data_IF_469822959295
#
_entry.id   IF_469822959295
#
_cell.length_a   1.000
_cell.length_b   1.000
_cell.length_c   1.000
_cell.angle_alpha   90.00
_cell.angle_beta   90.00
_cell.angle_gamma   90.00
#
_symmetry.space_group_name_H-M   'P 1'
#
loop_
_entity.id
_entity.type
_entity.pdbx_description
1 polymer ?
#
# COMPACT_ATOMS: atom_id res chain seq x y z
N UNK A 1 -12.03 -4.28 6.43
CA UNK A 1 -11.92 -3.81 5.13
C UNK A 1 -12.19 -5.28 4.45
N UNK A 2 -13.51 -5.39 4.49
CA UNK A 2 -14.25 -6.34 3.61
C UNK A 2 -14.56 -5.56 2.25
N UNK A 3 -13.79 -6.25 1.04
CA UNK A 3 -13.75 -6.36 -0.19
C UNK A 3 -12.55 -5.65 -0.82
N UNK A 4 -11.84 -5.69 0.16
CA UNK A 4 -10.48 -5.19 -0.51
C UNK A 4 -9.84 -6.40 -0.87
N UNK A 5 -8.83 -6.42 -1.23
CA UNK A 5 -8.22 -7.40 -2.36
C UNK A 5 -6.43 -7.05 -2.23
N UNK A 6 -5.68 -7.88 -1.77
CA UNK A 6 -4.32 -7.50 -2.04
C UNK A 6 -3.97 -8.14 -3.68
N UNK A 7 -3.20 -7.24 -4.50
CA UNK A 7 -3.03 -7.52 -5.77
C UNK A 7 -3.08 -6.17 -6.71
N UNK A 8 -2.47 -6.25 -7.71
CA UNK A 8 -2.15 -5.39 -8.99
C UNK A 8 -3.62 -5.70 -10.10
N UNK A 9 -4.04 -4.97 -10.38
CA UNK A 9 -5.18 -4.92 -11.53
C UNK A 9 -4.39 -5.37 -12.82
N UNK A 10 -4.50 -6.23 -13.64
CA UNK A 10 -3.64 -6.71 -14.55
C UNK A 10 -4.36 -5.97 -15.84
N UNK A 11 -5.42 -6.00 -15.75
CA UNK A 11 -6.81 -5.21 -17.06
C UNK A 11 -7.66 -5.50 -16.23
N UNK A 12 -8.54 -4.42 -17.13
CA UNK A 12 -9.92 -4.53 -16.71
C UNK A 12 -10.80 -5.75 -16.97
N UNK A 13 -10.16 -6.38 -17.43
CA UNK A 13 -11.46 -7.79 -17.99
C UNK A 13 -11.17 -8.95 -16.92
N UNK A 14 -9.57 -8.86 -16.56
CA UNK A 14 -9.00 -9.79 -15.59
C UNK A 14 -9.31 -8.79 -13.75
N UNK A 15 -9.53 -7.96 -13.73
CA UNK A 15 -10.01 -6.99 -12.32
C UNK A 15 -11.19 -7.99 -12.00
N UNK A 16 -11.91 -8.32 -12.98
CA UNK A 16 -13.63 -8.55 -12.81
C UNK A 16 -13.54 -9.57 -12.88
N UNK A 17 -13.43 -10.44 -13.48
CA UNK A 17 -14.16 -11.42 -13.77
C UNK A 17 -13.15 -12.51 -13.70
N UNK A 18 -11.83 -12.69 -13.78
CA UNK A 18 -10.63 -13.51 -14.09
C UNK A 18 -9.84 -13.38 -12.73
N UNK A 19 -9.96 -12.76 -11.97
CA UNK A 19 -9.61 -12.52 -10.41
C UNK A 19 -10.03 -13.59 -9.71
N UNK A 20 -10.00 -14.85 -9.22
CA UNK A 20 -10.76 -15.51 -8.39
C UNK A 20 -11.25 -14.90 -7.11
N UNK A 21 -10.87 -13.72 -6.78
CA UNK A 21 -11.42 -13.00 -5.42
C UNK A 21 -12.70 -11.90 -5.74
N UNK A 22 -13.01 -11.79 -7.00
CA UNK A 22 -13.81 -11.19 -7.32
C UNK A 22 -14.88 -11.92 -8.54
N UNK A 23 -14.51 -12.97 -9.03
CA UNK A 23 -15.19 -13.74 -10.21
C UNK A 23 -16.03 -14.50 -9.86
N UNK A 24 -15.53 -15.01 -8.54
CA UNK A 24 -16.68 -16.14 -8.22
C UNK A 24 -17.83 -15.93 -7.60
N UNK A 25 -18.12 -14.73 -7.91
CA UNK A 25 -19.76 -14.33 -7.08
C UNK A 25 -19.61 -12.94 -7.59
N UNK A 26 -19.20 -12.21 -8.61
CA UNK A 26 -19.27 -10.70 -9.06
C UNK A 26 -19.41 -9.87 -8.18
N UNK A 27 -18.90 -10.08 -7.26
CA UNK A 27 -19.13 -9.27 -5.73
C UNK A 27 -18.13 -8.12 -5.63
N UNK A 28 -17.90 -7.25 -5.03
CA UNK A 28 -17.19 -6.77 -4.52
C UNK A 28 -17.21 -6.38 -2.96
N UNK A 29 -16.49 -7.49 -2.14
CA UNK A 29 -17.04 -7.26 -0.72
C UNK A 29 -18.40 -7.98 -0.86
N UNK A 30 -19.39 -6.98 0.40
CA UNK A 30 -20.92 -7.19 0.06
C UNK A 30 -21.78 -6.68 -1.10
N UNK A 31 -20.91 -5.95 -2.08
CA UNK A 31 -21.66 -5.02 -3.27
C UNK A 31 -21.31 -5.80 -4.43
N UNK A 32 -22.42 -5.81 -5.48
CA UNK A 32 -22.04 -6.10 -6.79
C UNK A 32 -21.77 -5.19 -7.29
N UNK A 33 -20.73 -5.26 -8.75
CA UNK A 33 -20.24 -4.02 -9.20
C UNK A 33 -20.32 -4.88 -10.88
N UNK A 34 -21.19 -3.86 -11.68
CA UNK A 34 -21.04 -4.60 -12.91
C UNK A 34 -19.56 -3.55 -14.21
N UNK A 35 -19.43 -4.94 -14.64
CA UNK A 35 -18.29 -4.68 -15.84
C UNK A 35 -18.49 -3.22 -15.92
N UNK A 36 -19.34 -2.04 -15.97
CA UNK A 36 -19.03 -1.10 -16.54
C UNK A 36 -19.01 -0.12 -15.62
N UNK A 37 -19.17 -0.46 -14.80
CA UNK A 37 -18.74 0.16 -13.52
C UNK A 37 -17.26 0.14 -13.20
N UNK A 38 -16.77 -0.50 -13.13
CA UNK A 38 -15.30 -1.13 -13.50
C UNK A 38 -14.54 -0.22 -14.69
N UNK A 39 -15.19 -0.79 -15.72
CA UNK A 39 -14.51 0.04 -16.69
C UNK A 39 -14.43 1.68 -16.37
N UNK A 40 -15.78 2.38 -16.22
CA UNK A 40 -15.96 3.90 -15.92
C UNK A 40 -14.72 4.32 -14.82
N UNK A 41 -14.44 3.46 -13.91
CA UNK A 41 -13.97 3.63 -12.57
C UNK A 41 -11.97 3.59 -13.08
N UNK A 42 -12.00 2.49 -13.97
CA UNK A 42 -10.80 2.68 -14.71
C UNK A 42 -10.32 3.67 -15.87
N UNK A 43 -11.70 4.03 -16.40
CA UNK A 43 -11.52 5.12 -17.16
C UNK A 43 -11.15 6.91 -16.92
N UNK A 44 -11.81 7.02 -15.36
CA UNK A 44 -11.68 7.90 -14.45
C UNK A 44 -10.14 8.03 -13.92
N UNK A 45 -9.82 6.83 -13.28
CA UNK A 45 -8.18 6.49 -12.88
C UNK A 45 -7.21 6.75 -13.95
N UNK A 46 -7.62 6.67 -14.85
CA UNK A 46 -6.57 7.35 -16.37
C UNK A 46 -6.41 8.93 -16.61
N UNK A 47 -7.72 9.45 -16.49
CA UNK A 47 -7.79 10.61 -16.83
C UNK A 47 -7.15 11.23 -15.13
N UNK A 48 -7.23 10.98 -14.17
CA UNK A 48 -6.91 11.97 -13.03
C UNK A 48 -5.17 11.97 -12.77
N UNK A 49 -4.58 11.37 -13.63
CA UNK A 49 -3.31 11.79 -13.87
C UNK A 49 -2.40 11.28 -12.55
N UNK A 50 -2.50 9.88 -12.08
CA UNK A 50 -1.60 9.55 -11.24
C UNK A 50 -2.15 9.44 -9.64
N UNK A 51 -3.02 10.38 -9.30
CA UNK A 51 -3.37 10.54 -7.66
C UNK A 51 -4.29 9.37 -7.59
N UNK A 52 -5.06 8.68 -8.54
CA UNK A 52 -5.93 7.58 -8.18
C UNK A 52 -5.56 6.20 -9.27
N UNK A 53 -4.30 5.89 -8.60
CA UNK A 53 -3.91 4.53 -9.10
C UNK A 53 -2.93 3.86 -8.01
N UNK A 54 -3.09 2.49 -8.66
CA UNK A 54 -2.46 1.31 -8.20
C UNK A 54 -1.53 1.98 -7.35
N UNK A 55 -1.27 1.48 -5.88
CA UNK A 55 0.55 1.83 -5.19
C UNK A 55 0.55 3.27 -4.87
N UNK A 56 -0.21 3.68 -5.24
CA UNK A 56 -0.15 5.14 -4.88
C UNK A 56 -0.77 5.73 -2.95
N UNK A 57 -1.33 4.59 -2.66
CA UNK A 57 -1.61 4.96 -1.72
C UNK A 57 -3.13 5.80 -1.32
N UNK A 58 -3.38 5.99 -2.48
CA UNK A 58 -5.50 6.83 -2.24
C UNK A 58 -6.62 5.80 -1.66
N UNK A 59 -7.15 6.38 -0.41
CA UNK A 59 -8.15 5.54 0.08
C UNK A 59 -9.09 5.78 -1.08
N UNK A 60 -9.79 6.81 -1.46
CA UNK A 60 -10.68 6.13 -2.17
C UNK A 60 -10.31 5.75 -3.51
N UNK A 61 -9.42 5.37 -3.88
CA UNK A 61 -9.01 4.89 -5.15
C UNK A 61 -8.86 3.20 -4.59
N UNK A 62 -8.45 3.00 -3.40
CA UNK A 62 -8.81 1.58 -2.48
C UNK A 62 -10.20 1.39 -2.05
N UNK A 63 -11.05 2.43 -1.49
CA UNK A 63 -12.00 2.18 -1.63
C UNK A 63 -13.11 1.25 -2.78
N UNK A 64 -12.94 2.24 -3.87
CA UNK A 64 -14.04 2.60 -4.90
C UNK A 64 -13.46 1.32 -5.93
N UNK A 65 -11.81 0.91 -5.72
CA UNK A 65 -11.50 -0.21 -7.04
C UNK A 65 -11.58 -1.60 -5.75
N UNK A 66 -11.34 -1.88 -4.92
CA UNK A 66 -10.81 -2.46 -3.35
C UNK A 66 -9.80 -3.64 -4.19
N UNK A 67 -8.88 -3.28 -4.82
CA UNK A 67 -8.05 -4.51 -5.13
C UNK A 67 -6.78 -3.10 -5.16
N UNK A 68 -5.43 -3.38 -4.74
CA UNK A 68 -4.19 -2.75 -4.29
C UNK A 68 -2.94 -3.71 -3.70
N UNK A 69 -1.95 -2.57 -3.70
CA UNK A 69 -0.99 -3.28 -2.63
C UNK A 69 -1.15 -2.89 -1.18
N UNK A 70 -0.08 -3.19 -0.29
CA UNK A 70 0.61 -2.89 0.80
C UNK A 70 0.11 -1.33 1.06
N UNK A 71 0.25 -0.67 0.43
CA UNK A 71 0.69 1.41 0.46
C UNK A 71 -1.03 1.70 0.10
N UNK A 72 -2.01 1.09 -0.28
CA UNK A 72 -3.27 1.09 -0.63
C UNK A 72 -4.38 0.60 0.66
N UNK A 73 -3.95 -0.50 1.17
CA UNK A 73 -4.17 -1.35 2.03
C UNK A 73 -4.63 -0.07 3.09
N UNK A 74 -2.87 0.25 3.83
CA UNK A 74 -3.24 1.19 4.85
C UNK A 74 -2.83 2.45 4.74
N UNK A 75 -3.63 2.73 3.67
CA UNK A 75 -3.59 4.43 3.10
C UNK A 75 -5.52 4.01 3.80
N UNK A 76 -5.82 3.05 2.95
CA UNK A 76 -7.45 3.31 3.39
C UNK A 76 -7.92 3.07 4.85
N UNK A 77 -6.99 1.97 5.51
CA UNK A 77 -7.11 1.67 6.94
C UNK A 77 -6.84 2.99 7.78
N UNK A 78 -5.97 3.69 7.42
CA UNK A 78 -5.80 5.23 8.33
C UNK A 78 -6.97 6.20 7.78
N UNK A 79 -7.31 5.91 6.77
CA UNK A 79 -8.69 6.85 6.47
C UNK A 79 -9.44 6.26 7.38
N UNK A 80 -10.11 5.33 7.24
CA UNK A 80 -11.39 4.83 8.42
C UNK A 80 -10.76 4.98 9.48
N UNK A 81 -9.60 4.53 10.15
CA UNK A 81 -8.91 5.02 11.41
C UNK A 81 -9.13 6.29 11.80
N UNK A 82 -8.93 7.35 11.31
CA UNK A 82 -9.59 8.74 11.17
C UNK A 82 -10.31 9.43 11.43
N UNK A 83 -11.89 8.59 10.45
CA UNK A 83 -13.00 9.12 10.55
C UNK A 83 -13.49 8.54 11.81
N UNK A 84 -13.16 7.56 12.46
CA UNK A 84 -13.15 7.23 13.92
C UNK A 84 -12.36 8.21 14.80
N UNK A 85 -11.98 8.85 14.62
CA UNK A 85 -11.06 9.65 15.65
C UNK A 85 -9.95 9.08 15.87
N UNK A 86 -9.65 7.98 15.54
CA UNK A 86 -8.27 6.78 16.12
C UNK A 86 -7.17 7.66 15.24
N UNK A 87 -6.26 8.20 16.16
CA UNK A 87 -4.92 8.31 15.35
C UNK A 87 -4.03 7.52 14.88
N UNK A 88 -3.80 7.43 13.76
CA UNK A 88 -3.14 6.80 12.95
C UNK A 88 -2.15 7.14 11.88
N UNK A 89 -1.06 6.08 11.58
CA UNK A 89 0.42 6.76 11.27
C UNK A 89 0.43 5.53 10.30
N UNK A 90 1.37 5.73 8.99
CA UNK A 90 1.63 5.10 8.09
C UNK A 90 3.52 5.28 8.16
N UNK A 91 3.58 3.65 7.94
CA UNK A 91 5.24 3.16 8.14
C UNK A 91 5.64 2.10 6.63
N UNK A 92 6.43 2.61 6.02
CA UNK A 92 7.32 1.99 4.65
C UNK A 92 8.97 1.65 5.03
N UNK A 93 8.88 0.48 4.68
CA UNK A 93 10.38 0.28 4.49
C UNK A 93 10.65 -0.95 3.93
N UNK A 94 11.85 -1.95 4.11
CA UNK A 94 12.16 -3.50 3.75
C UNK A 94 11.60 -4.57 4.17
N UNK A 95 11.12 -5.27 4.00
CA UNK A 95 10.84 -6.62 4.56
C UNK A 95 12.55 -7.71 3.86
N UNK A 96 12.94 -7.89 5.52
CA UNK A 96 13.91 -8.63 5.22
C UNK A 96 13.91 -10.13 5.39
N UNK A 97 14.30 -10.64 3.79
CA UNK A 97 13.82 -12.40 3.70
C UNK A 97 14.71 -13.19 4.94
N UNK A 98 14.09 -13.97 4.87
CA UNK A 98 14.24 -15.39 5.76
C UNK A 98 16.09 -15.35 5.02
N UNK A 99 16.97 -15.82 5.71
CA UNK A 99 18.58 -16.22 5.23
C UNK A 99 19.92 -15.22 5.91
N UNK A 100 21.07 -15.63 5.92
CA UNK A 100 22.05 -15.06 6.48
C UNK A 100 22.35 -13.78 5.91
N UNK A 101 22.31 -13.71 4.18
CA UNK A 101 22.43 -12.66 3.42
C UNK A 101 21.68 -12.82 2.28
N UNK A 102 21.55 -11.72 1.35
CA UNK A 102 20.48 -11.46 0.13
C UNK A 102 20.20 -10.28 -0.17
N UNK A 103 19.34 -10.47 -1.61
CA UNK A 103 19.02 -9.51 -1.69
C UNK A 103 17.52 -8.90 -1.40
N UNK A 104 17.43 -7.25 -0.86
CA UNK A 104 15.92 -7.12 -0.95
C UNK A 104 15.07 -6.57 -1.72
N UNK A 105 14.50 -7.20 -2.38
CA UNK A 105 13.60 -7.42 -3.59
C UNK A 105 12.60 -5.94 -3.63
N UNK A 106 12.54 -5.93 -2.71
CA UNK A 106 10.76 -4.49 -2.99
C UNK A 106 11.15 -4.25 -1.25
N UNK A 107 9.96 -2.98 -1.70
CA UNK A 107 9.08 -2.46 -0.10
C UNK A 107 8.35 -3.05 0.47
N UNK A 108 8.01 -2.67 1.57
CA UNK A 108 6.96 -3.02 2.49
C UNK A 108 5.93 -1.60 3.03
N UNK A 109 4.60 -1.92 3.62
CA UNK A 109 4.09 -0.73 4.17
C UNK A 109 3.23 -1.74 5.10
N UNK A 110 3.36 -1.01 6.31
CA UNK A 110 2.97 -1.61 7.65
C UNK A 110 1.25 0.10 7.98
N UNK A 111 0.41 0.11 8.74
CA UNK A 111 0.27 1.13 9.76
C UNK A 111 0.57 0.57 11.39
N UNK A 112 0.40 2.13 12.35
CA UNK A 112 -0.10 1.65 13.80
C UNK A 112 -1.41 2.93 13.79
N UNK A 113 -2.10 2.12 14.91
CA UNK A 113 -3.08 3.10 15.29
C UNK A 113 -2.89 2.58 17.12
N UNK A 114 -3.32 4.28 17.72
CA UNK A 114 -2.92 4.58 18.57
C UNK A 114 -4.35 4.17 19.87
N UNK A 115 -4.12 3.64 21.09
CA UNK A 115 -5.20 2.79 21.43
C UNK A 115 -4.77 3.87 22.99
N UNK A 116 -5.90 4.58 23.68
CA UNK A 116 -5.68 5.80 25.09
C UNK A 116 -5.50 4.64 26.06
N UNK A 117 -4.25 5.44 26.34
CA UNK A 117 -3.80 5.10 27.94
C UNK A 117 -2.83 3.56 27.43
N UNK A 118 -2.57 3.09 26.13
CA UNK A 118 -1.84 2.01 26.17
C UNK A 118 -0.64 2.39 24.76
N UNK A 119 -0.71 3.38 24.04
CA UNK A 119 -0.15 3.67 23.04
C UNK A 119 -0.36 3.40 21.49
N UNK A 120 0.36 3.28 20.61
CA UNK A 120 0.84 2.66 19.72
C UNK A 120 0.89 1.09 19.17
N UNK A 121 -0.32 0.95 18.63
CA UNK A 121 0.18 -0.65 18.29
C UNK A 121 0.22 -1.01 16.93
N UNK A 122 1.31 -1.75 15.99
CA UNK A 122 1.51 -1.87 14.60
C UNK A 122 0.48 -2.69 14.30
N UNK A 123 0.15 -2.93 13.02
CA UNK A 123 -0.92 -3.51 12.34
C UNK A 123 -0.73 -3.73 10.52
N UNK A 124 -0.36 -4.85 10.28
CA UNK A 124 -0.08 -4.90 8.92
C UNK A 124 -1.25 -5.87 8.11
N UNK A 125 -2.43 -4.91 7.54
CA UNK A 125 -3.49 -5.89 7.46
C UNK A 125 -3.38 -6.27 5.96
N UNK A 126 -2.49 -6.34 5.18
CA UNK A 126 -1.93 -6.64 3.81
C UNK A 126 -1.30 -8.00 3.96
N UNK A 127 -0.45 -8.10 5.11
CA UNK A 127 0.01 -9.47 5.63
C UNK A 127 -1.72 -10.56 6.04
N UNK A 128 -2.20 -9.95 6.88
CA UNK A 128 -3.19 -10.25 7.21
C UNK A 128 -4.24 -11.36 6.66
N UNK A 129 -4.41 -10.19 5.41
CA UNK A 129 -4.87 -10.30 3.95
C UNK A 129 -4.83 -11.80 3.62
N UNK A 130 -3.33 -11.91 3.20
CA UNK A 130 -2.52 -12.88 2.08
C UNK A 130 -2.54 -14.22 2.77
N UNK A 131 -3.18 -13.74 4.43
CA UNK A 131 -2.95 -15.58 5.54
C UNK A 131 -3.93 -14.96 6.20
N UNK A 132 -5.39 -15.53 6.28
CA UNK A 132 -6.16 -15.61 7.23
C UNK A 132 -5.85 -16.20 8.69
N UNK A 133 -5.48 -16.75 8.55
CA UNK A 133 -4.72 -17.74 10.04
C UNK A 133 -3.56 -16.50 10.78
N UNK A 134 -3.34 -15.97 10.03
CA UNK A 134 -2.54 -14.71 10.68
C UNK A 134 -3.17 -13.29 11.30
N UNK A 135 -4.50 -13.20 10.88
CA UNK A 135 -5.27 -12.10 10.83
C UNK A 135 -5.02 -11.15 12.37
N UNK A 136 -5.16 -12.43 13.40
CA UNK A 136 -5.44 -11.83 14.49
C UNK A 136 -3.66 -11.75 15.22
N UNK A 137 -2.66 -12.17 14.25
CA UNK A 137 -1.34 -11.85 15.01
C UNK A 137 -0.74 -10.41 14.79
N UNK A 138 -1.33 -10.04 12.91
CA UNK A 138 -0.97 -9.11 12.57
C UNK A 138 -1.78 -7.61 12.56
N UNK A 139 -2.93 -7.93 14.15
CA UNK A 139 -3.58 -6.65 14.27
C UNK A 139 -3.12 -6.42 15.90
N UNK A 140 -2.19 -5.99 15.58
CA UNK A 140 -1.22 -5.67 17.01
C UNK A 140 -0.03 -6.31 17.20
N UNK A 141 0.76 -6.62 16.23
CA UNK A 141 2.01 -7.05 16.02
C UNK A 141 2.78 -6.96 14.75
N UNK A 142 3.73 -6.79 14.35
CA UNK A 142 4.20 -7.11 13.55
C UNK A 142 5.56 -8.01 13.02
N UNK A 143 5.88 -8.47 12.28
CA UNK A 143 7.30 -9.46 12.14
C UNK A 143 8.65 -8.78 12.58
N UNK A 144 9.67 -9.15 13.20
CA UNK A 144 10.63 -8.40 13.33
C UNK A 144 11.65 -8.30 12.10
N UNK A 145 11.50 -9.16 11.30
CA UNK A 145 12.14 -9.02 9.82
C UNK A 145 12.28 -7.41 8.79
N UNK A 146 11.31 -6.46 9.54
CA UNK A 146 11.36 -5.05 9.05
C UNK A 146 11.98 -4.15 9.12
N UNK A 147 12.47 -3.79 8.05
CA UNK A 147 13.76 -2.34 8.89
C UNK A 147 12.67 -1.10 8.53
N UNK A 148 11.99 -0.57 9.08
CA UNK A 148 11.62 0.80 8.95
C UNK A 148 12.66 2.18 7.95
N UNK A 149 12.32 2.31 7.16
CA UNK A 149 12.95 4.00 6.38
C UNK A 149 12.02 5.39 6.35
N UNK A 150 10.78 5.24 6.36
CA UNK A 150 10.20 6.32 6.64
C UNK A 150 8.45 6.10 7.62
N UNK A 151 8.46 7.28 8.43
CA UNK A 151 7.09 7.12 8.76
C UNK A 151 6.67 8.50 8.65
N UNK A 152 5.39 8.18 8.00
CA UNK A 152 4.59 9.36 7.30
C UNK A 152 4.25 9.46 5.69
N UNK A 153 3.75 10.24 4.98
CA UNK A 153 3.75 10.85 3.66
C UNK A 153 4.00 11.85 2.83
N UNK A 154 3.91 12.20 1.92
CA UNK A 154 3.82 13.61 1.10
C UNK A 154 4.63 14.13 1.53
N UNK A 155 6.12 13.89 2.14
CA UNK A 155 7.51 14.74 2.34
C UNK A 155 7.41 15.84 1.38
N UNK A 156 7.58 16.95 1.94
CA UNK A 156 8.16 18.15 1.28
C UNK A 156 10.04 18.34 1.73
N UNK A 157 10.87 17.52 0.65
CA UNK A 157 12.28 17.88 0.95
C UNK A 157 12.53 19.01 0.18
N UNK A 158 13.87 19.94 0.78
CA UNK A 158 14.18 20.92 1.00
C UNK A 158 15.34 20.53 -0.53
N UNK A 159 15.34 21.38 -1.37
CA UNK A 159 15.70 21.64 -2.81
C UNK A 159 15.29 20.50 -3.33
N UNK A 160 14.83 19.93 -3.22
CA UNK A 160 13.36 18.76 -4.62
C UNK A 160 12.48 19.82 -4.79
N UNK A 161 12.55 19.51 -6.44
CA UNK A 161 11.60 20.29 -6.78
C UNK A 161 10.08 19.91 -7.78
N UNK A 162 10.62 18.29 -8.15
CA UNK A 162 9.30 17.57 -8.41
C UNK A 162 7.79 16.99 -7.71
N UNK A 163 8.08 17.91 -7.05
CA UNK A 163 6.93 17.63 -5.32
C UNK A 163 7.33 17.40 -4.48
N UNK A 164 5.67 16.61 -3.94
CA UNK A 164 5.76 15.71 -2.43
C UNK A 164 6.45 14.38 -2.67
N UNK A 165 7.36 14.14 -1.89
CA UNK A 165 7.51 12.35 -2.36
C UNK A 165 6.37 11.26 -1.17
N UNK A 166 6.18 10.84 -1.37
CA UNK A 166 5.21 9.31 -1.07
C UNK A 166 6.57 7.93 -0.45
N UNK A 167 7.35 7.64 -1.32
CA UNK A 167 8.15 6.81 -1.41
C UNK A 167 9.50 6.99 -1.08
N UNK A 168 9.34 7.61 0.32
CA UNK A 168 11.26 7.97 0.51
C UNK A 168 11.91 7.21 1.14
N UNK A 169 12.41 5.92 0.58
CA UNK A 169 12.73 4.64 0.82
C UNK A 169 13.85 4.64 -0.37
N UNK A 170 13.86 5.11 -1.37
CA UNK A 170 14.85 4.77 -2.54
C UNK A 170 15.23 6.13 -2.57
N UNK A 171 16.57 5.90 -3.28
CA UNK A 171 17.42 7.67 -4.01
C UNK A 171 16.51 8.08 -5.17
N UNK A 172 16.39 9.26 -4.79
CA UNK A 172 16.09 10.35 -5.30
C UNK A 172 17.17 11.21 -6.26
N UNK A 173 16.44 11.21 -7.40
CA UNK A 173 17.18 12.14 -8.74
C UNK A 173 16.84 12.89 -8.99
N UNK A 174 16.97 13.94 -9.29
CA UNK A 174 16.29 15.38 -10.22
C UNK A 174 17.64 15.57 -11.31
N UNK A 175 17.19 16.00 -12.30
CA UNK A 175 17.91 16.68 -13.19
C UNK A 175 17.52 17.49 -14.34
N UNK A 176 18.13 18.92 -13.90
CA UNK A 176 16.86 20.01 -14.59
C UNK A 176 15.46 20.23 -13.42
N UNK A 177 15.51 20.58 -12.26
CA UNK A 177 14.50 20.38 -11.36
C UNK A 177 13.81 19.34 -12.34
N UNK A 178 13.80 18.31 -12.54
CA UNK A 178 12.85 17.09 -12.48
C UNK A 178 13.44 15.98 -12.47
N UNK A 179 12.47 14.96 -11.91
CA UNK A 179 12.69 13.65 -11.31
C UNK A 179 13.45 13.09 -12.56
N UNK A 180 14.04 11.81 -12.68
CA UNK A 180 14.41 11.01 -13.27
C UNK A 180 14.52 9.64 -12.80
N UNK A 181 14.59 9.07 -13.36
CA UNK A 181 14.70 7.17 -13.23
C UNK A 181 16.18 7.02 -14.19
N UNK A 182 17.06 7.79 -14.26
CA UNK A 182 18.00 7.23 -15.04
C UNK A 182 19.10 6.60 -14.51
N UNK A 183 18.94 5.97 -13.12
CA UNK A 183 19.63 5.39 -12.15
C UNK A 183 19.47 3.80 -11.88
N UNK A 184 20.31 3.18 -11.69
CA UNK A 184 19.92 1.65 -10.94
C UNK A 184 20.12 2.09 -9.25
N UNK A 185 19.50 0.91 -9.14
CA UNK A 185 19.57 0.71 -7.32
C UNK A 185 19.84 -1.03 -7.09
N UNK A 186 20.03 -1.05 -5.99
CA UNK A 186 19.80 -2.60 -5.26
C UNK A 186 20.21 -2.53 -3.84
N UNK A 187 19.62 -2.93 -2.88
CA UNK A 187 19.94 -3.45 -2.01
C UNK A 187 20.11 -4.72 -1.43
N UNK A 188 21.07 -4.82 -0.65
CA UNK A 188 20.86 -6.06 -0.03
C UNK A 188 21.36 -6.04 1.83
N UNK A 189 21.14 -7.14 2.32
CA UNK A 189 20.77 -7.49 3.46
C UNK A 189 22.13 -8.49 4.39
N UNK A 190 22.55 -8.15 5.37
CA UNK A 190 23.24 -9.33 6.07
C UNK A 190 23.43 -9.68 7.40
N UNK A 191 23.24 -10.52 8.21
CA UNK A 191 22.70 -10.77 9.65
C UNK A 191 24.24 -11.00 10.28
N UNK A 192 23.73 -10.05 11.30
CA UNK A 192 25.03 -9.92 11.82
C UNK A 192 25.50 -11.16 13.27
#
# INVERSE_FOLDING_TARGET
LEGMHYGKPKSVDNIYYNDPWLSSEGKYGNKEVSRDQVLALYQFAKQTKGNYTFGNGNSYYACDIGVGNCTDYHSYFISLSRTLEIPARFHMGFPIPNGEEGAVKGYHCWADYYVDGNGWYPVDISEADKDKSKKDYFFGTVDESRVEMMQGRDFVLEGYNSGKVNLFIYPLLEINDKESSRFTKSFSYKNL
#
